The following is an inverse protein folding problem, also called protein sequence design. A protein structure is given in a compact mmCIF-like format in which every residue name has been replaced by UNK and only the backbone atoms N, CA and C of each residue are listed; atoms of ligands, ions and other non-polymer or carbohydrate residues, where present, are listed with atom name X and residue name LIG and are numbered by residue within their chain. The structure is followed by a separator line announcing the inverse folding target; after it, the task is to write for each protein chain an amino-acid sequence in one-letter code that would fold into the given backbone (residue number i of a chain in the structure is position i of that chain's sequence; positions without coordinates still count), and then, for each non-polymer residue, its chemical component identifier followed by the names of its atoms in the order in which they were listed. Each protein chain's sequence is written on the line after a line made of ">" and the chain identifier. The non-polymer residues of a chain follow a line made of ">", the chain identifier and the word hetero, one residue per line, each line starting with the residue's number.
data_IF_887563670795
#
_entry.id   IF_887563670795
#
_cell.length_a   1.000
_cell.length_b   1.000
_cell.length_c   1.000
_cell.angle_alpha   90.00
_cell.angle_beta   90.00
_cell.angle_gamma   90.00
#
_symmetry.space_group_name_H-M   'P 1'
#
loop_
_entity.id
_entity.type
_entity.pdbx_description
1 polymer ?
#
# COMPACT_ATOMS: atom_id res chain seq x y z
N UNK A 1 -11.80 9.04 -3.17
CA UNK A 1 -11.73 10.44 -4.23
C UNK A 1 -13.00 11.13 -3.43
N UNK A 2 -14.21 11.01 -3.58
CA UNK A 2 -15.52 11.88 -2.80
C UNK A 2 -15.47 12.42 -1.77
N UNK A 3 -14.74 11.86 -0.74
CA UNK A 3 -14.66 12.26 0.47
C UNK A 3 -13.76 13.32 0.71
N UNK A 4 -12.88 13.86 -0.35
CA UNK A 4 -11.36 14.89 -0.43
C UNK A 4 -12.83 16.09 -0.45
N UNK A 5 -14.04 16.27 -1.52
CA UNK A 5 -14.16 17.91 -1.27
C UNK A 5 -15.28 17.99 0.05
N UNK A 6 -15.99 17.08 0.60
CA UNK A 6 -16.80 17.42 2.30
C UNK A 6 -15.03 17.63 2.91
N UNK A 7 -14.14 17.19 2.72
CA UNK A 7 -13.35 17.36 4.09
C UNK A 7 -12.70 19.16 3.58
N UNK A 8 -12.34 19.35 2.36
CA UNK A 8 -12.39 20.64 1.59
C UNK A 8 -13.64 21.43 1.56
N UNK A 9 -14.25 21.58 1.62
CA UNK A 9 -15.43 22.33 1.96
C UNK A 9 -15.69 22.57 3.57
N UNK A 10 -15.42 21.73 4.39
CA UNK A 10 -15.10 21.63 6.07
C UNK A 10 -14.25 22.90 6.28
N UNK A 11 -13.00 22.38 5.89
CA UNK A 11 -11.98 22.96 6.44
C UNK A 11 -12.05 24.66 5.55
N UNK A 12 -12.34 24.73 4.13
CA UNK A 12 -12.57 26.05 3.94
C UNK A 12 -13.46 26.46 4.31
N UNK A 13 -14.69 26.51 4.72
CA UNK A 13 -15.66 26.89 5.41
C UNK A 13 -15.96 26.95 6.77
N UNK A 14 -14.80 26.90 7.37
CA UNK A 14 -14.91 26.23 9.30
C UNK A 14 -15.66 27.58 9.31
N UNK A 15 -16.75 27.67 10.31
CA UNK A 15 -17.37 28.74 11.51
C UNK A 15 -16.99 28.19 13.13
N UNK A 16 -16.65 27.25 13.03
CA UNK A 16 -16.84 26.41 14.26
C UNK A 16 -15.41 26.35 14.81
N UNK A 17 -14.69 26.95 16.39
CA UNK A 17 -13.91 26.84 16.89
C UNK A 17 -13.06 26.41 16.87
N UNK A 18 -13.30 24.68 16.46
CA UNK A 18 -12.53 24.06 16.98
C UNK A 18 -11.69 23.68 15.53
N UNK A 19 -12.35 23.40 14.40
CA UNK A 19 -11.72 23.61 13.18
C UNK A 19 -10.60 24.53 12.82
N UNK A 20 -10.88 25.71 13.59
CA UNK A 20 -9.94 26.95 12.98
C UNK A 20 -8.75 26.84 13.85
N UNK A 21 -8.98 26.16 15.11
CA UNK A 21 -8.21 25.66 15.98
C UNK A 21 -7.00 24.87 15.52
N UNK A 22 -7.35 23.87 14.67
CA UNK A 22 -6.83 23.21 14.09
C UNK A 22 -5.89 23.59 12.73
N UNK A 23 -7.02 24.50 11.95
CA UNK A 23 -6.00 24.93 10.58
C UNK A 23 -5.27 26.31 11.31
N UNK A 24 -5.11 26.89 12.29
CA UNK A 24 -4.17 27.74 13.15
C UNK A 24 -3.06 26.89 13.21
N UNK A 25 -2.92 26.08 13.86
CA UNK A 25 -1.85 24.64 14.45
C UNK A 25 -1.43 23.92 13.10
N UNK A 26 -2.11 23.59 11.65
CA UNK A 26 -1.08 22.47 11.26
C UNK A 26 -1.13 23.04 9.54
N UNK A 27 -0.70 22.06 8.80
CA UNK A 27 -0.82 22.36 7.69
C UNK A 27 -0.82 21.13 6.76
N UNK A 28 -2.56 21.15 5.93
CA UNK A 28 -2.68 20.34 5.53
C UNK A 28 -2.39 20.20 4.03
N UNK A 29 -1.95 19.35 3.62
CA UNK A 29 -1.64 18.94 2.14
C UNK A 29 -2.69 17.97 1.51
N UNK A 30 -3.70 18.20 0.76
CA UNK A 30 -4.09 17.30 -0.28
C UNK A 30 -3.86 17.24 -1.86
N UNK A 31 -3.90 16.18 -2.07
CA UNK A 31 -3.61 15.34 -3.35
C UNK A 31 -5.37 14.69 -3.90
N UNK A 32 -6.34 15.90 -4.36
CA UNK A 32 -7.06 14.91 -4.82
C UNK A 32 -7.84 15.50 -6.09
N UNK A 33 -7.73 14.78 -6.86
CA UNK A 33 -7.69 13.28 -7.05
C UNK A 33 -6.36 12.98 -7.80
N UNK A 34 -5.83 11.87 -6.63
CA UNK A 34 -4.45 11.31 -7.19
C UNK A 34 -4.34 10.53 -8.08
N UNK A 35 -5.16 10.00 -8.96
CA UNK A 35 -5.43 9.29 -10.37
C UNK A 35 -6.74 9.94 -11.40
N UNK A 36 -6.42 10.91 -11.70
CA UNK A 36 -7.44 11.39 -12.82
C UNK A 36 -8.09 10.84 -13.65
N UNK A 37 -7.14 9.71 -14.27
CA UNK A 37 -7.79 9.43 -15.77
C UNK A 37 -9.05 7.59 -15.19
N UNK A 38 -8.31 7.50 -14.11
CA UNK A 38 -8.98 6.16 -13.04
C UNK A 38 -10.24 6.64 -12.55
N UNK A 39 -10.31 7.87 -12.26
CA UNK A 39 -11.52 8.72 -11.63
C UNK A 39 -12.67 8.93 -12.49
N UNK A 40 -12.29 9.29 -13.74
CA UNK A 40 -12.95 9.14 -15.21
C UNK A 40 -13.26 8.46 -15.39
N UNK A 41 -12.91 7.04 -15.57
CA UNK A 41 -13.19 6.29 -15.96
C UNK A 41 -14.19 5.63 -14.62
N UNK A 42 -14.00 5.82 -13.71
CA UNK A 42 -14.94 5.26 -12.75
C UNK A 42 -16.52 6.28 -12.30
N UNK A 43 -16.16 7.59 -13.16
CA UNK A 43 -17.45 8.25 -13.72
C UNK A 43 -18.46 7.98 -14.75
N UNK A 44 -17.59 7.15 -15.70
CA UNK A 44 -18.23 6.77 -16.93
C UNK A 44 -18.93 5.33 -16.78
N UNK A 45 -18.29 4.34 -15.41
CA UNK A 45 -18.97 3.30 -15.43
C UNK A 45 -20.72 3.70 -14.55
N UNK A 46 -19.91 4.69 -13.30
CA UNK A 46 -21.61 4.79 -12.92
C UNK A 46 -22.48 5.92 -13.79
N UNK A 47 -22.05 6.34 -14.17
CA UNK A 47 -23.25 6.82 -15.50
C UNK A 47 -23.98 5.94 -16.33
N UNK A 48 -22.96 4.47 -16.53
CA UNK A 48 -23.55 3.71 -17.87
C UNK A 48 -24.61 2.97 -17.33
N UNK A 49 -24.03 2.27 -15.25
CA UNK A 49 -24.66 1.68 -14.60
C UNK A 49 -25.82 2.15 -14.29
N UNK A 50 -26.16 3.75 -14.21
CA UNK A 50 -26.58 4.03 -13.13
C UNK A 50 -28.14 3.66 -13.71
N UNK A 51 -29.18 3.86 -12.29
CA UNK A 51 -30.98 3.59 -13.09
C UNK A 51 -31.66 4.67 -11.83
N UNK A 52 -33.04 5.00 -12.33
CA UNK A 52 -33.45 5.68 -11.77
C UNK A 52 -33.56 5.54 -10.44
N UNK A 53 -34.27 3.90 -9.85
CA UNK A 53 -33.87 3.42 -8.53
C UNK A 53 -32.46 2.67 -8.31
N UNK A 54 -32.38 2.69 -7.06
CA UNK A 54 -31.27 2.17 -6.46
C UNK A 54 -31.13 0.70 -6.62
N UNK A 55 -30.02 0.34 -7.27
CA UNK A 55 -30.02 -1.26 -7.45
C UNK A 55 -28.72 -1.03 -6.26
N UNK A 56 -29.39 -2.36 -5.52
CA UNK A 56 -28.79 -3.20 -4.54
C UNK A 56 -28.26 -4.43 -4.43
N UNK A 57 -28.27 -4.69 -5.43
CA UNK A 57 -28.43 -6.22 -5.30
C UNK A 57 -26.77 -6.23 -6.06
N UNK A 58 -25.73 -7.05 -5.13
CA UNK A 58 -24.44 -7.15 -5.32
C UNK A 58 -23.77 -8.01 -6.75
N UNK A 59 -24.76 -8.23 -7.22
CA UNK A 59 -24.68 -9.43 -8.52
C UNK A 59 -25.12 -8.43 -9.70
N UNK A 60 -25.20 -7.31 -9.55
CA UNK A 60 -25.99 -6.25 -10.45
C UNK A 60 -24.53 -6.00 -11.04
N UNK A 61 -24.45 -6.10 -12.82
CA UNK A 61 -23.58 -5.55 -13.77
C UNK A 61 -23.22 -4.10 -13.27
N UNK A 62 -23.55 -3.48 -12.49
CA UNK A 62 -23.03 -2.16 -12.38
C UNK A 62 -21.69 -2.10 -11.02
N UNK A 63 -22.00 -3.03 -9.92
CA UNK A 63 -21.90 -3.69 -8.88
C UNK A 63 -19.82 -4.04 -9.23
N UNK A 64 -20.22 -4.91 -10.41
CA UNK A 64 -18.61 -5.19 -11.41
C UNK A 64 -17.98 -4.57 -11.61
N UNK A 65 -17.76 -3.70 -10.81
CA UNK A 65 -16.32 -2.52 -11.22
C UNK A 65 -14.99 -3.56 -11.72
N UNK A 66 -14.37 -3.20 -12.86
CA UNK A 66 -13.44 -3.72 -13.67
C UNK A 66 -12.38 -2.91 -12.88
N UNK A 67 -11.23 -3.74 -12.67
CA UNK A 67 -9.79 -3.69 -12.24
C UNK A 67 -9.32 -2.63 -12.95
N UNK A 68 -9.69 -2.33 -14.33
CA UNK A 68 -9.11 -0.88 -14.79
C UNK A 68 -9.35 0.44 -14.41
N UNK A 69 -9.99 0.60 -13.27
CA UNK A 69 -10.79 1.95 -12.83
C UNK A 69 -9.49 2.43 -11.95
N UNK A 70 -8.93 1.17 -11.56
CA UNK A 70 -7.88 1.43 -10.15
C UNK A 70 -6.77 1.91 -10.82
N UNK A 71 -6.38 1.61 -12.12
CA UNK A 71 -5.07 2.19 -12.52
C UNK A 71 -4.95 3.23 -13.08
N UNK A 72 -3.84 3.84 -13.70
CA UNK A 72 -3.81 5.29 -14.32
C UNK A 72 -4.19 5.03 -15.98
N UNK A 73 -3.84 6.22 -16.70
CA UNK A 73 -3.87 6.10 -18.12
C UNK A 73 -3.03 4.74 -19.24
N UNK A 74 -1.51 4.86 -18.22
CA UNK A 74 -1.32 3.41 -18.55
C UNK A 74 -0.93 2.22 -18.08
N UNK A 75 -2.10 1.91 -16.86
CA UNK A 75 -2.73 0.59 -16.52
C UNK A 75 -1.51 0.61 -15.63
N UNK A 76 -1.10 1.67 -14.52
CA UNK A 76 0.04 1.49 -13.41
C UNK A 76 -0.90 1.37 -12.44
N UNK A 77 -0.65 0.48 -11.16
CA UNK A 77 -1.20 0.85 -9.90
C UNK A 77 -0.14 1.91 -9.08
N UNK A 78 -1.37 2.65 -9.00
CA UNK A 78 -0.38 4.42 -8.58
C UNK A 78 -0.06 4.37 -7.04
N UNK A 79 -0.51 3.01 -5.84
CA UNK A 79 -0.28 2.86 -4.78
C UNK A 79 1.03 2.07 -4.78
N UNK A 80 2.23 1.20 -5.74
CA UNK A 80 3.01 1.25 -6.28
C UNK A 80 4.04 1.93 -6.55
N UNK A 81 3.76 3.05 -6.91
CA UNK A 81 4.85 4.41 -7.17
C UNK A 81 5.43 5.26 -6.37
N UNK A 82 5.43 4.72 -5.21
CA UNK A 82 5.81 5.65 -4.30
C UNK A 82 7.43 5.41 -4.23
N UNK A 83 7.82 4.38 -4.11
CA UNK A 83 9.32 4.39 -4.54
C UNK A 83 9.90 4.17 -5.60
N UNK A 84 8.78 3.90 -6.78
CA UNK A 84 9.36 3.95 -8.18
C UNK A 84 9.45 4.84 -8.78
N UNK A 85 8.03 6.32 -9.13
CA UNK A 85 8.01 6.84 -9.16
C UNK A 85 8.44 7.42 -11.22
N UNK A 86 7.68 5.83 -11.55
CA UNK A 86 7.78 5.98 -13.40
C UNK A 86 6.70 6.73 -14.06
N UNK A 87 5.61 7.09 -12.88
CA UNK A 87 4.29 7.21 -13.43
C UNK A 87 4.30 9.02 -13.34
N UNK A 88 3.96 10.00 -14.01
CA UNK A 88 4.00 11.29 -14.21
C UNK A 88 3.15 11.57 -12.75
N UNK A 89 2.05 11.21 -12.16
CA UNK A 89 1.64 11.99 -11.03
C UNK A 89 2.32 11.29 -10.20
N UNK A 90 3.07 10.28 -9.87
CA UNK A 90 3.82 9.49 -9.00
C UNK A 90 5.30 10.89 -8.40
N UNK A 91 5.73 11.43 -9.60
CA UNK A 91 6.93 12.38 -9.44
C UNK A 91 6.17 13.76 -9.16
N UNK A 92 5.14 13.88 -9.31
CA UNK A 92 4.29 15.16 -8.93
C UNK A 92 3.81 15.39 -7.35
N UNK A 93 3.31 14.05 -6.66
CA UNK A 93 3.04 14.37 -5.58
C UNK A 93 4.15 13.97 -4.75
N UNK A 94 5.12 13.39 -4.95
CA UNK A 94 6.04 12.95 -4.63
C UNK A 94 7.52 14.44 -4.15
N UNK A 95 7.48 15.15 -4.77
CA UNK A 95 8.10 16.15 -5.29
C UNK A 95 7.04 17.12 -3.73
N UNK A 96 6.46 17.17 -4.14
CA UNK A 96 5.44 18.22 -2.81
C UNK A 96 6.06 17.22 -1.40
N UNK A 97 5.58 16.22 -1.24
CA UNK A 97 5.72 15.14 -0.29
C UNK A 97 7.00 15.84 0.40
N UNK A 98 8.44 15.49 -0.50
CA UNK A 98 9.61 15.72 0.05
C UNK A 98 9.78 17.23 0.33
N UNK A 99 9.26 18.05 -0.21
CA UNK A 99 9.37 19.54 0.07
C UNK A 99 8.75 19.73 1.31
N UNK A 100 7.90 18.93 1.79
CA UNK A 100 6.90 19.19 2.96
C UNK A 100 7.30 18.19 4.31
N UNK A 101 7.87 17.16 3.65
CA UNK A 101 8.03 15.59 4.98
C UNK A 101 6.94 15.86 6.29
N UNK A 102 5.49 15.76 5.48
CA UNK A 102 4.65 15.59 6.58
C UNK A 102 4.56 14.97 7.81
N UNK A 103 4.33 15.02 9.15
CA UNK A 103 4.44 14.16 10.09
C UNK A 103 3.44 13.19 10.20
N UNK A 104 2.08 13.21 9.43
CA UNK A 104 1.04 11.94 9.10
C UNK A 104 1.07 12.18 7.77
N UNK A 105 0.96 10.68 6.91
CA UNK A 105 0.77 11.10 5.51
C UNK A 105 -0.60 10.10 5.60
N UNK A 106 -1.63 9.79 5.29
CA UNK A 106 -2.73 9.46 5.63
C UNK A 106 -3.17 8.91 3.65
N UNK A 107 -3.37 7.78 3.65
CA UNK A 107 -3.59 7.28 2.38
C UNK A 107 -4.85 6.29 2.34
N UNK A 108 -5.94 6.80 1.53
CA UNK A 108 -7.14 6.39 1.51
C UNK A 108 -7.77 5.69 0.48
N UNK A 109 -8.25 4.38 0.68
CA UNK A 109 -8.88 3.92 -0.16
C UNK A 109 -10.35 2.93 0.14
N UNK A 110 -10.54 2.15 -0.85
CA UNK A 110 -11.64 1.49 -0.86
C UNK A 110 -11.17 -0.10 -1.20
N UNK A 111 -11.40 -0.77 -0.12
CA UNK A 111 -11.51 -2.36 -0.54
C UNK A 111 -12.92 -3.12 -1.02
N UNK A 112 -12.55 -4.14 -1.61
CA UNK A 112 -13.79 -4.88 -1.75
C UNK A 112 -15.04 -5.22 -0.99
N UNK A 113 -16.09 -5.55 -1.23
CA UNK A 113 -17.47 -5.36 -0.46
C UNK A 113 -17.75 -6.54 0.10
N UNK A 114 -16.92 -7.81 -0.20
CA UNK A 114 -16.94 -9.01 0.44
C UNK A 114 -15.63 -9.76 -0.48
N UNK A 115 -14.58 -9.35 0.02
CA UNK A 115 -13.17 -10.02 -0.59
C UNK A 115 -12.89 -11.32 -0.21
N UNK A 116 -13.74 -11.59 0.50
CA UNK A 116 -13.31 -13.50 1.54
C UNK A 116 -13.51 -12.78 2.84
N UNK A 117 -14.25 -12.03 3.55
CA UNK A 117 -14.85 -11.91 5.16
C UNK A 117 -15.64 -10.55 4.79
N UNK A 118 -16.91 -10.23 5.47
CA UNK A 118 -17.24 -9.10 5.81
C UNK A 118 -15.86 -8.06 5.76
N UNK A 119 -16.42 -6.71 5.10
CA UNK A 119 -15.38 -6.05 4.85
C UNK A 119 -15.72 -4.61 5.38
N UNK A 120 -15.48 -4.00 6.52
CA UNK A 120 -16.26 -3.03 7.46
C UNK A 120 -14.98 -1.71 7.14
N UNK A 121 -14.52 -1.18 8.14
CA UNK A 121 -13.30 -0.25 7.51
C UNK A 121 -12.25 -0.25 8.34
N UNK A 122 -11.11 -0.22 7.70
CA UNK A 122 -10.11 -0.21 8.58
C UNK A 122 -9.35 1.24 8.42
N UNK A 123 -8.59 1.12 9.66
CA UNK A 123 -7.25 2.22 9.73
C UNK A 123 -6.27 1.55 10.29
N UNK A 124 -4.96 2.06 9.83
CA UNK A 124 -3.48 1.56 10.77
C UNK A 124 -3.28 1.63 11.91
N UNK A 125 -2.51 0.36 12.85
CA UNK A 125 -1.65 -0.19 12.02
C UNK A 125 -2.51 -1.65 11.43
N UNK A 126 -1.43 -2.23 10.79
CA UNK A 126 -1.69 -3.19 10.20
C UNK A 126 -1.57 -4.62 11.22
N UNK A 127 -1.24 -5.55 10.63
CA UNK A 127 -0.98 -7.09 11.25
C UNK A 127 0.85 -6.77 11.50
N UNK A 128 1.17 -6.98 12.36
CA UNK A 128 2.18 -6.92 13.26
C UNK A 128 3.76 -7.63 12.44
N UNK A 129 3.63 -8.92 12.45
CA UNK A 129 4.57 -9.95 11.83
C UNK A 129 4.99 -9.03 10.39
N UNK A 130 4.33 -8.57 9.73
CA UNK A 130 4.41 -8.19 8.15
C UNK A 130 4.49 -6.97 7.78
N UNK A 131 5.74 -6.22 8.50
CA UNK A 131 6.23 -5.24 8.58
C UNK A 131 7.78 -4.97 8.23
N UNK A 132 8.02 -4.24 7.28
CA UNK A 132 9.70 -3.77 7.25
C UNK A 132 10.58 -3.81 8.04
N UNK A 133 11.48 -4.75 7.94
CA UNK A 133 12.67 -4.29 8.94
C UNK A 133 13.40 -3.07 8.90
N UNK A 134 13.23 -2.03 7.67
CA UNK A 134 13.54 -0.79 7.55
C UNK A 134 12.78 -0.08 8.66
N UNK A 135 11.91 -0.15 8.73
CA UNK A 135 10.54 0.58 9.25
C UNK A 135 10.87 0.94 10.82
N UNK A 136 10.94 1.48 11.81
CA UNK A 136 11.43 1.57 13.29
C UNK A 136 10.06 1.39 13.82
N UNK A 137 10.37 0.36 14.63
CA UNK A 137 9.11 0.29 15.74
C UNK A 137 8.42 0.74 16.24
N UNK A 138 9.00 2.09 16.64
CA UNK A 138 8.02 3.14 17.34
C UNK A 138 6.83 3.59 16.47
N UNK A 139 6.80 3.60 15.32
CA UNK A 139 5.96 3.87 14.34
C UNK A 139 4.66 3.25 14.23
N UNK A 140 4.91 2.10 14.89
CA UNK A 140 3.57 1.16 15.25
C UNK A 140 2.74 1.98 16.29
N UNK A 141 3.97 2.28 17.13
CA UNK A 141 3.54 2.80 18.52
C UNK A 141 2.49 3.76 18.29
N UNK A 142 3.39 4.79 17.52
CA UNK A 142 2.21 6.29 17.52
C UNK A 142 1.04 5.72 16.49
N UNK A 143 1.25 5.41 15.73
CA UNK A 143 0.58 4.74 14.64
C UNK A 143 -1.10 4.36 15.61
N UNK A 144 -1.12 3.71 16.72
CA UNK A 144 -1.91 2.70 17.19
C UNK A 144 -2.37 4.07 17.80
N UNK A 145 -1.90 5.48 18.62
CA UNK A 145 -2.08 6.16 19.22
C UNK A 145 -2.95 7.39 18.84
N UNK A 146 -2.50 7.58 17.62
CA UNK A 146 -3.76 8.01 16.18
C UNK A 146 -4.66 7.48 15.87
N UNK A 147 -4.35 5.53 16.40
CA UNK A 147 -5.71 5.11 15.74
C UNK A 147 -6.90 5.10 16.71
N UNK A 148 -6.63 5.72 17.99
CA UNK A 148 -7.29 5.97 19.06
C UNK A 148 -8.27 7.43 18.94
N UNK A 149 -7.64 8.00 18.10
CA UNK A 149 -8.71 9.19 17.62
C UNK A 149 -9.84 8.68 16.88
N UNK A 150 -9.51 7.97 15.71
CA UNK A 150 -10.63 7.29 14.80
C UNK A 150 -11.59 6.47 15.61
N UNK A 151 -11.00 5.20 16.73
CA UNK A 151 -11.58 4.42 17.17
C UNK A 151 -13.34 5.21 18.15
N UNK A 152 -12.76 6.15 18.80
CA UNK A 152 -13.53 7.00 19.53
C UNK A 152 -14.43 7.58 18.52
N UNK A 153 -14.93 7.90 17.46
CA UNK A 153 -15.25 8.46 16.44
C UNK A 153 -16.27 7.75 15.62
N UNK A 154 -15.67 6.13 15.51
CA UNK A 154 -16.50 5.28 14.82
C UNK A 154 -17.42 4.66 16.11
N UNK A 155 -16.67 4.69 17.46
CA UNK A 155 -18.03 3.96 18.55
C UNK A 155 -19.21 4.98 18.50
N UNK A 156 -18.85 6.27 18.27
CA UNK A 156 -19.82 7.27 18.84
C UNK A 156 -20.94 7.52 17.35
N UNK A 157 -20.40 7.21 16.06
CA UNK A 157 -20.86 6.76 14.92
C UNK A 157 -21.87 5.61 14.72
N UNK A 158 -21.50 4.32 15.79
CA UNK A 158 -21.91 3.29 15.68
C UNK A 158 -21.46 2.39 14.98
N UNK A 159 -20.27 2.54 14.05
CA UNK A 159 -19.37 2.35 12.90
C UNK A 159 -18.54 1.16 13.22
N UNK A 160 -18.66 -0.06 12.42
CA UNK A 160 -17.66 -1.17 12.75
C UNK A 160 -16.48 -0.82 12.32
N UNK A 161 -15.05 -1.33 12.81
CA UNK A 161 -14.02 -0.82 12.35
C UNK A 161 -13.14 -2.36 12.85
N UNK A 162 -11.92 -1.88 12.20
CA UNK A 162 -10.96 -3.05 12.35
C UNK A 162 -9.69 -2.73 12.23
N UNK A 163 -8.68 -2.93 13.43
CA UNK A 163 -6.95 -2.53 13.04
C UNK A 163 -6.39 -4.08 13.61
N UNK A 164 -4.80 -3.65 13.56
CA UNK A 164 -3.81 -4.68 13.80
C UNK A 164 -4.03 -6.26 12.78
N UNK A 165 -4.75 -6.37 12.22
CA UNK A 165 -5.02 -7.65 11.11
C UNK A 165 -5.23 -6.95 9.29
N UNK A 166 -5.07 -8.17 9.19
CA UNK A 166 -5.15 -8.13 7.45
C UNK A 166 -4.13 -7.66 6.73
N UNK A 167 -4.26 -6.47 6.56
CA UNK A 167 -3.22 -5.32 5.86
C UNK A 167 -1.61 -5.54 6.55
N UNK A 168 -0.86 -5.29 5.63
CA UNK A 168 0.54 -5.49 6.01
C UNK A 168 1.67 -3.72 5.64
N UNK A 169 2.58 -4.03 6.07
CA UNK A 169 3.59 -3.10 5.42
C UNK A 169 5.06 -3.17 4.91
N UNK A 170 4.76 -4.55 4.61
CA UNK A 170 6.24 -5.17 4.71
C UNK A 170 6.86 -4.19 2.59
N UNK A 171 5.91 -4.38 2.08
CA UNK A 171 6.35 -3.58 0.85
C UNK A 171 6.60 -2.09 1.22
N UNK A 172 7.57 -1.49 0.97
CA UNK A 172 7.89 -0.16 1.49
C UNK A 172 7.41 1.14 0.24
N UNK A 173 6.97 0.33 -1.34
CA UNK A 173 6.30 1.44 -2.17
C UNK A 173 5.25 1.72 -2.11
N UNK A 174 4.47 1.60 -1.08
CA UNK A 174 2.74 2.45 -0.62
C UNK A 174 2.78 3.80 0.32
N UNK A 175 1.39 4.21 0.18
CA UNK A 175 1.62 5.49 0.84
C UNK A 175 0.87 5.21 2.41
N UNK A 176 1.15 3.57 2.87
CA UNK A 176 1.41 3.46 4.19
C UNK A 176 2.67 3.38 4.79
N UNK A 177 3.80 2.78 3.89
CA UNK A 177 4.70 2.49 4.33
C UNK A 177 6.10 2.96 3.69
N UNK A 178 6.33 4.13 2.52
CA UNK A 178 7.15 4.76 2.47
C UNK A 178 7.56 5.94 3.10
N UNK A 179 6.07 6.83 3.91
CA UNK A 179 6.43 7.53 4.89
C UNK A 179 7.18 7.11 5.82
N UNK A 180 7.15 5.80 6.51
CA UNK A 180 7.89 5.55 7.63
C UNK A 180 9.09 5.33 7.43
N UNK A 181 9.82 5.37 6.56
CA UNK A 181 11.10 4.91 6.38
C UNK A 181 11.60 5.87 5.86
N UNK A 182 11.01 7.23 6.20
CA UNK A 182 11.86 8.85 5.94
C UNK A 182 11.06 9.48 6.64
N UNK A 183 10.70 9.16 8.40
CA UNK A 183 10.60 10.03 9.66
C UNK A 183 9.18 10.89 9.40
N UNK A 184 8.27 9.58 8.86
CA UNK A 184 6.50 10.44 8.90
C UNK A 184 5.33 9.30 9.35
N UNK A 185 4.36 9.24 10.22
CA UNK A 185 3.71 7.76 9.85
C UNK A 185 3.22 7.75 9.22
N UNK A 186 3.46 6.85 8.22
CA UNK A 186 2.00 6.69 6.88
C UNK A 186 1.04 5.78 7.73
N UNK A 187 -0.07 6.03 7.38
CA UNK A 187 -1.56 5.38 7.50
C UNK A 187 -2.16 4.52 6.80
N UNK A 188 -2.58 4.00 6.49
CA UNK A 188 -3.70 2.96 5.73
C UNK A 188 -5.00 2.76 5.73
N UNK A 189 -5.74 3.50 5.10
CA UNK A 189 -7.65 3.45 5.33
C UNK A 189 -7.69 2.93 4.60
N UNK A 190 -8.88 1.88 4.63
CA UNK A 190 -9.45 1.22 3.92
C UNK A 190 -11.04 0.91 3.89
N UNK A 191 -12.23 1.24 3.01
CA UNK A 191 -13.60 1.34 3.29
C UNK A 191 -13.89 -0.19 2.54
N UNK A 192 -14.95 -0.89 2.74
CA UNK A 192 -15.55 -1.84 1.97
C UNK A 192 -16.51 -1.09 0.52
N UNK A 193 -16.29 -1.13 -0.18
CA UNK A 193 -16.73 -0.07 -1.47
C UNK A 193 -18.31 -0.52 -1.44
N UNK A 194 -18.84 0.86 -1.96
CA UNK A 194 -20.38 0.55 -2.12
C UNK A 194 -20.56 0.16 -3.73
N UNK A 195 -19.25 0.22 -4.39
CA UNK A 195 -19.09 -0.27 -5.51
C UNK A 195 -20.30 0.73 -6.51
N UNK A 196 -21.17 1.49 -6.31
CA UNK A 196 -21.93 2.34 -6.97
C UNK A 196 -22.60 3.02 -6.03
N UNK A 197 -23.62 3.37 -5.92
CA UNK A 197 -24.71 4.26 -4.79
C UNK A 197 -24.37 3.55 -3.32
N UNK A 198 -25.42 2.15 -3.92
CA UNK A 198 -25.74 1.58 -2.44
C UNK A 198 -25.43 -0.26 -2.60
N UNK A 199 -25.11 -0.99 -1.45
CA UNK A 199 -25.28 -2.60 -1.74
C UNK A 199 -25.68 -2.77 -0.69
N UNK A 200 -26.27 -4.31 -0.79
CA UNK A 200 -26.73 -4.95 0.37
C UNK A 200 -25.61 -5.77 0.03
N UNK A 201 -25.37 -6.39 1.76
CA UNK A 201 -24.01 -6.82 2.02
C UNK A 201 -24.49 -8.07 3.40
N UNK A 202 -23.72 -9.02 3.82
CA UNK A 202 -23.92 -9.57 5.01
C UNK A 202 -24.16 -9.22 6.08
N UNK A 203 -23.27 -7.69 5.97
CA UNK A 203 -23.26 -7.35 7.83
C UNK A 203 -24.57 -6.26 7.41
N UNK A 204 -25.44 -5.87 6.52
CA UNK A 204 -26.19 -5.30 6.38
C UNK A 204 -25.94 -3.92 5.23
N UNK A 205 -26.69 -3.33 5.04
CA UNK A 205 -26.44 -2.23 3.60
C UNK A 205 -25.38 -1.19 3.73
N UNK A 206 -25.01 -1.28 2.84
CA UNK A 206 -23.65 0.07 2.80
C UNK A 206 -24.51 0.83 1.67
N UNK A 207 -23.67 2.51 2.03
CA UNK A 207 -23.51 3.23 1.33
C UNK A 207 -22.10 4.65 0.78
N UNK A 208 -22.53 5.03 -0.34
CA UNK A 208 -21.47 5.91 -0.80
C UNK A 208 -21.10 6.63 0.22
N UNK A 209 -22.71 7.20 0.39
CA UNK A 209 -22.62 8.61 1.79
C UNK A 209 -21.96 8.32 2.67
N UNK A 210 -22.34 6.63 3.61
CA UNK A 210 -21.83 6.39 4.87
C UNK A 210 -19.97 5.97 4.34
N UNK A 211 -19.65 5.79 3.29
CA UNK A 211 -18.17 5.48 3.12
C UNK A 211 -17.52 6.79 3.22
N UNK A 212 -18.12 8.03 2.51
CA UNK A 212 -17.53 9.22 2.76
C UNK A 212 -17.63 9.77 4.10
N UNK A 213 -19.05 10.12 4.99
CA UNK A 213 -18.72 10.27 6.25
C UNK A 213 -17.72 9.85 7.19
N UNK A 214 -17.03 8.19 7.18
CA UNK A 214 -16.18 7.63 7.69
C UNK A 214 -14.96 8.23 7.04
N UNK A 215 -14.78 8.19 6.05
CA UNK A 215 -13.36 8.97 5.53
C UNK A 215 -13.09 10.19 6.02
N UNK A 216 -14.72 11.38 6.03
CA UNK A 216 -14.43 12.50 6.44
C UNK A 216 -13.75 12.26 8.22
N UNK A 217 -14.43 11.71 8.75
CA UNK A 217 -14.34 11.87 10.09
C UNK A 217 -12.32 11.15 10.42
N UNK A 218 -12.16 10.19 9.53
CA UNK A 218 -10.60 9.81 10.09
C UNK A 218 -10.06 11.27 9.20
N UNK A 219 -10.04 11.62 8.56
CA UNK A 219 -9.56 13.03 7.65
C UNK A 219 -9.29 13.88 9.19
N UNK A 220 -10.48 14.34 9.35
CA UNK A 220 -10.21 15.73 10.37
C UNK A 220 -9.78 14.88 11.65
N UNK A 221 -10.08 13.60 12.41
CA UNK A 221 -9.12 13.02 13.69
C UNK A 221 -7.58 13.16 13.23
N UNK A 222 -7.84 12.29 11.88
CA UNK A 222 -6.19 12.54 11.97
C UNK A 222 -5.30 13.79 11.98
N UNK A 223 -5.95 15.18 11.16
CA UNK A 223 -5.53 16.01 11.79
C UNK A 223 -5.12 16.19 13.32
N UNK A 224 -6.38 16.27 13.86
CA UNK A 224 -6.99 16.19 15.42
C UNK A 224 -5.51 15.47 16.31
N UNK A 225 -5.31 14.46 15.57
CA UNK A 225 -3.67 13.81 16.34
C UNK A 225 -2.97 14.41 15.89
N UNK A 226 -2.71 14.98 14.59
CA UNK A 226 -1.37 15.50 14.27
C UNK A 226 -1.15 16.89 15.29
N UNK A 227 -2.13 17.83 15.42
CA UNK A 227 -2.20 18.79 16.54
C UNK A 227 -1.73 18.30 17.57
N UNK A 228 -2.49 17.32 18.29
CA UNK A 228 -2.82 17.17 19.46
C UNK A 228 -1.46 16.47 20.00
N UNK A 229 -0.29 15.44 19.30
CA UNK A 229 0.68 14.88 19.39
C UNK A 229 1.85 15.59 18.94
N UNK A 230 1.71 17.08 18.33
CA UNK A 230 2.69 17.71 17.61
C UNK A 230 3.87 17.86 18.47
N UNK A 231 4.25 17.79 19.28
CA UNK A 231 5.70 17.46 20.39
C UNK A 231 6.50 16.29 19.86
N UNK A 232 5.44 14.73 20.15
CA UNK A 232 5.88 13.59 20.10
C UNK A 232 6.09 13.90 18.58
N UNK A 233 5.60 13.81 17.85
CA UNK A 233 5.54 13.62 16.04
C UNK A 233 6.57 14.45 15.75
N UNK A 234 7.23 16.07 16.10
CA UNK A 234 8.09 16.37 15.92
C UNK A 234 9.72 16.07 16.28
N UNK A 235 9.77 15.52 17.39
CA UNK A 235 10.66 14.74 18.09
C UNK A 235 10.86 13.26 17.57
N UNK A 236 9.85 12.51 17.36
CA UNK A 236 9.95 11.61 16.53
C UNK A 236 10.46 11.87 15.35
N UNK A 237 10.53 12.92 13.98
CA UNK A 237 11.29 12.87 13.01
C UNK A 237 12.26 13.31 13.18
N UNK A 238 12.48 14.00 14.22
CA UNK A 238 14.04 14.88 14.52
C UNK A 238 14.68 13.67 14.85
N UNK A 239 14.57 13.07 15.55
CA UNK A 239 15.42 11.56 16.22
C UNK A 239 15.25 10.61 14.84
N UNK A 240 14.83 10.40 13.91
CA UNK A 240 14.65 9.38 13.02
C UNK A 240 15.98 10.15 12.50
N UNK A 241 15.84 11.53 11.99
CA UNK A 241 17.38 12.17 10.91
C UNK A 241 18.22 11.70 11.67
N UNK A 242 18.55 11.70 13.23
CA UNK A 242 19.37 12.09 13.59
C UNK A 242 19.86 10.61 13.63
N UNK A 243 19.06 9.68 14.12
CA UNK A 243 19.31 7.97 13.92
C UNK A 243 19.80 7.52 12.68
N UNK A 244 19.47 8.30 11.51
CA UNK A 244 19.60 8.19 9.83
C UNK A 244 21.52 8.42 9.83
N UNK A 245 22.00 9.88 10.56
CA UNK A 245 23.38 9.96 10.64
C UNK A 245 23.81 9.47 10.76
N UNK A 246 23.61 8.85 11.81
CA UNK A 246 24.65 8.06 13.02
C UNK A 246 24.62 5.88 12.86
N UNK A 247 23.34 5.93 11.70
CA UNK A 247 23.33 4.68 10.85
C UNK A 247 24.00 4.76 10.00
N UNK A 248 24.08 6.03 8.99
CA UNK A 248 25.24 5.95 7.71
C UNK A 248 26.76 6.25 7.95
N UNK A 249 27.03 6.88 9.41
CA UNK A 249 28.58 6.93 9.66
C UNK A 249 28.69 5.93 10.08
N UNK A 250 28.51 4.81 10.96
CA UNK A 250 28.32 3.32 11.41
C UNK A 250 28.22 2.63 10.34
N UNK A 251 27.61 2.63 8.93
CA UNK A 251 27.56 1.76 8.19
C UNK A 251 29.14 1.58 7.16
N UNK A 252 30.01 0.75 7.38
CA UNK A 252 31.58 -0.16 7.53
C UNK A 252 31.74 -0.10 6.05
N UNK A 253 30.76 -0.38 5.25
CA UNK A 253 30.84 -0.76 4.17
C UNK A 253 31.31 0.62 3.01
N UNK A 254 31.62 1.30 4.23
CA UNK A 254 32.69 2.53 3.21
C UNK A 254 33.44 2.08 2.29
N UNK A 255 32.95 2.43 0.79
CA UNK A 255 34.11 1.87 -0.06
C UNK A 255 33.88 0.58 -0.70
N UNK A 256 33.67 -0.27 -0.46
CA UNK A 256 33.09 -1.45 -0.58
C UNK A 256 32.33 -1.87 -1.95
N UNK A 257 33.04 -1.63 -2.91
CA UNK A 257 32.14 -2.19 -4.48
C UNK A 257 32.37 -3.39 -4.42
N UNK A 258 31.35 -4.29 -3.79
CA UNK A 258 30.78 -5.68 -4.55
C UNK A 258 30.63 -5.59 -6.01
N UNK A 259 31.12 -6.49 -6.69
CA UNK A 259 30.48 -6.30 -8.05
C UNK A 259 29.20 -7.38 -8.07
N UNK A 260 28.64 -6.79 -8.79
CA UNK A 260 27.27 -7.30 -8.65
C UNK A 260 27.04 -7.78 -9.91
N UNK A 261 26.73 -9.37 -9.77
CA UNK A 261 26.67 -9.90 -11.16
C UNK A 261 24.87 -9.88 -11.68
N UNK A 262 24.73 -9.46 -12.81
CA UNK A 262 23.42 -9.07 -13.64
C UNK A 262 22.72 -10.49 -12.79
N UNK A 263 21.41 -10.02 -12.50
CA UNK A 263 20.69 -11.29 -12.03
C UNK A 263 20.20 -11.85 -13.00
N UNK A 264 19.71 -12.95 -12.89
CA UNK A 264 18.81 -13.95 -14.24
C UNK A 264 17.33 -13.85 -13.40
N UNK A 265 16.65 -13.01 -14.21
CA UNK A 265 14.81 -13.14 -13.40
C UNK A 265 14.07 -14.11 -13.97
N UNK A 266 13.49 -14.93 -13.17
CA UNK A 266 12.14 -15.16 -13.51
C UNK A 266 10.92 -14.56 -13.31
N UNK A 267 10.41 -14.18 -14.14
CA UNK A 267 9.23 -13.49 -13.36
C UNK A 267 7.52 -14.37 -13.80
N UNK A 268 7.06 -14.59 -13.11
CA UNK A 268 5.58 -15.06 -13.23
C UNK A 268 4.37 -14.76 -13.47
N UNK A 269 3.62 -14.94 -14.47
CA UNK A 269 2.62 -14.51 -14.85
C UNK A 269 1.44 -16.01 -14.72
N UNK A 270 -0.07 -15.13 -15.38
CA UNK A 270 -1.35 -15.99 -15.07
C UNK A 270 -1.19 -16.74 -14.21
N UNK A 271 -2.30 -17.46 -13.63
CA UNK A 271 -2.79 -18.33 -12.81
C UNK A 271 -3.06 -17.85 -11.53
N UNK A 272 -4.29 -17.15 -11.25
CA UNK A 272 -4.38 -16.09 -10.07
C UNK A 272 -3.45 -14.94 -10.35
N UNK A 273 -2.74 -15.06 -10.59
CA UNK A 273 -1.64 -13.41 -10.39
C UNK A 273 -2.64 -12.27 -11.30
N UNK A 274 -2.38 -10.93 -10.61
CA UNK A 274 -2.88 -9.98 -11.07
C UNK A 274 -2.39 -9.51 -12.11
N UNK A 275 -3.16 -9.17 -13.30
CA UNK A 275 -2.22 -8.78 -14.62
C UNK A 275 -1.49 -7.28 -14.62
N UNK A 276 -2.11 -6.01 -13.47
CA UNK A 276 -1.68 -5.05 -12.97
C UNK A 276 -0.15 -5.31 -12.63
N UNK A 277 -0.02 -6.10 -11.54
CA UNK A 277 0.76 -6.09 -10.41
C UNK A 277 2.25 -6.97 -11.54
N UNK A 278 2.04 -7.94 -12.33
CA UNK A 278 2.78 -8.29 -13.43
C UNK A 278 3.58 -7.47 -14.48
N UNK A 279 2.41 -7.09 -14.83
CA UNK A 279 2.97 -6.18 -15.61
C UNK A 279 3.68 -4.63 -15.61
N UNK A 280 3.33 -4.58 -14.39
CA UNK A 280 4.00 -3.18 -13.68
C UNK A 280 5.69 -3.36 -13.56
N UNK A 281 5.54 -5.02 -12.91
CA UNK A 281 6.83 -5.04 -12.45
C UNK A 281 7.74 -5.62 -13.52
N UNK A 282 6.96 -6.30 -14.88
CA UNK A 282 7.69 -6.58 -16.12
C UNK A 282 8.45 -5.11 -16.95
N UNK A 283 7.66 -3.68 -16.70
CA UNK A 283 7.81 -3.05 -16.99
C UNK A 283 8.96 -1.81 -16.17
N UNK A 284 9.03 -2.58 -14.57
CA UNK A 284 10.42 -1.52 -13.77
C UNK A 284 11.32 -1.80 -14.19
N UNK A 285 11.30 -3.69 -14.29
CA UNK A 285 12.60 -4.63 -14.27
C UNK A 285 13.17 -3.98 -16.04
N UNK A 286 12.06 -4.40 -16.63
CA UNK A 286 12.94 -4.58 -18.42
C UNK A 286 13.38 -3.14 -18.41
N UNK A 287 12.17 -1.89 -18.91
CA UNK A 287 12.42 -0.94 -18.87
C UNK A 287 13.09 0.36 -18.84
N UNK A 288 12.86 0.24 -16.91
CA UNK A 288 13.19 1.36 -16.22
C UNK A 288 14.67 1.04 -15.40
N UNK A 289 14.72 -0.48 -15.38
CA UNK A 289 16.14 -0.73 -14.83
C UNK A 289 17.02 -1.37 -15.47
N UNK A 290 16.55 -1.97 -16.86
CA UNK A 290 17.45 -2.55 -18.32
C UNK A 290 17.99 -3.94 -17.27
N UNK A 291 16.65 -4.39 -16.65
CA UNK A 291 17.22 -6.05 -16.39
C UNK A 291 16.16 -7.00 -17.18
N UNK A 292 16.90 -7.72 -18.06
CA UNK A 292 16.05 -8.51 -18.78
C UNK A 292 15.47 -9.55 -18.00
N UNK A 293 13.98 -9.91 -18.29
CA UNK A 293 13.25 -10.67 -17.59
C UNK A 293 12.79 -12.16 -18.32
N UNK A 294 12.95 -13.75 -17.57
CA UNK A 294 12.55 -13.93 -18.72
C UNK A 294 10.84 -14.28 -18.51
N UNK A 295 10.30 -14.39 -18.89
CA UNK A 295 8.76 -14.81 -18.37
C UNK A 295 7.94 -16.12 -18.92
N UNK A 296 7.13 -16.32 -17.39
CA UNK A 296 7.19 -18.10 -17.52
C UNK A 296 5.71 -18.07 -17.20
N UNK A 297 4.91 -18.95 -17.42
CA UNK A 297 3.43 -18.85 -16.65
C UNK A 297 3.81 -19.90 -15.24
N UNK A 298 3.20 -19.33 -14.04
CA UNK A 298 2.88 -20.12 -12.85
C UNK A 298 2.75 -21.48 -13.14
N UNK A 299 2.32 -22.13 -13.83
CA UNK A 299 1.77 -23.40 -13.88
C UNK A 299 2.91 -24.44 -14.90
N UNK A 300 3.63 -23.74 -15.30
CA UNK A 300 5.01 -24.34 -15.96
C UNK A 300 6.62 -24.20 -15.24
N UNK A 301 6.14 -23.97 -13.99
CA UNK A 301 7.13 -23.31 -13.35
C UNK A 301 7.60 -25.13 -12.88
N UNK A 302 6.77 -25.96 -13.00
CA UNK A 302 8.08 -27.68 -12.58
C UNK A 302 8.64 -27.86 -13.80
N UNK A 303 8.85 -27.14 -15.18
CA UNK A 303 9.62 -27.33 -15.96
C UNK A 303 10.78 -26.49 -16.08
N UNK A 304 11.35 -25.40 -15.42
CA UNK A 304 11.97 -25.00 -15.76
C UNK A 304 13.77 -25.72 -15.04
N UNK A 305 14.90 -25.12 -15.46
CA UNK A 305 15.95 -25.21 -14.86
C UNK A 305 16.14 -24.31 -13.84
N UNK A 306 16.01 -24.37 -12.64
CA UNK A 306 15.97 -24.07 -11.74
C UNK A 306 17.74 -22.69 -11.43
N UNK A 307 18.51 -23.30 -12.00
CA UNK A 307 19.61 -23.09 -11.50
C UNK A 307 19.94 -22.36 -12.54
N UNK A 308 19.62 -22.17 -13.18
CA UNK A 308 19.60 -21.07 -14.43
C UNK A 308 19.42 -19.34 -14.06
N UNK A 309 18.44 -19.59 -13.06
CA UNK A 309 17.96 -17.94 -12.60
C UNK A 309 18.66 -17.90 -10.98
N UNK A 310 18.84 -16.36 -11.44
CA UNK A 310 19.22 -15.90 -9.63
C UNK A 310 18.06 -15.33 -9.29
N UNK A 311 16.99 -15.32 -9.60
CA UNK A 311 16.10 -14.62 -9.44
C UNK A 311 14.24 -15.58 -9.54
N UNK A 312 13.20 -15.93 -9.01
CA UNK A 312 12.27 -15.95 -9.44
C UNK A 312 10.81 -15.23 -8.25
N UNK A 313 10.58 -14.52 -9.03
CA UNK A 313 9.54 -13.15 -8.71
C UNK A 313 7.72 -14.12 -8.98
N UNK A 314 7.48 -14.10 -8.21
CA UNK A 314 5.59 -14.54 -8.22
C UNK A 314 4.85 -13.31 -8.04
N UNK A 315 4.29 -12.55 -8.76
CA UNK A 315 3.59 -11.00 -8.22
C UNK A 315 2.69 -11.74 -7.62
N UNK A 316 1.80 -10.45 -6.89
CA UNK A 316 0.71 -10.54 -6.12
C UNK A 316 -0.40 -11.12 -6.96
N UNK A 317 -1.63 -11.33 -5.80
CA UNK A 317 -3.19 -11.37 -6.44
C UNK A 317 -3.74 -11.97 -5.52
N UNK A 318 -5.27 -12.28 -6.18
CA UNK A 318 -5.98 -13.80 -5.10
C UNK A 318 -5.81 -14.43 -5.79
N UNK A 319 -5.87 -15.57 -4.66
CA UNK A 319 -5.82 -17.15 -5.19
C UNK A 319 -4.27 -17.46 -5.90
N UNK A 320 -3.05 -16.18 -5.49
CA UNK A 320 -1.92 -17.07 -5.98
C UNK A 320 -1.06 -17.64 -4.56
N UNK A 321 -1.38 -19.23 -5.20
CA UNK A 321 -0.12 -20.11 -4.50
C UNK A 321 0.56 -20.96 -5.42
N UNK A 322 1.23 -21.88 -4.62
CA UNK A 322 2.36 -22.87 -5.85
C UNK A 322 1.43 -23.87 -4.89
N UNK A 323 1.90 -25.46 -5.43
CA UNK A 323 1.74 -26.72 -5.35
C UNK A 323 2.43 -26.49 -4.46
N UNK A 324 2.29 -27.34 -3.19
CA UNK A 324 3.60 -28.08 -2.17
C UNK A 324 4.36 -28.30 -2.41
N UNK A 325 4.84 -29.70 -4.01
CA UNK A 325 5.75 -29.84 -4.53
C UNK A 325 6.52 -28.84 -4.75
N UNK A 326 6.37 -27.73 -5.61
CA UNK A 326 6.89 -26.63 -5.81
C UNK A 326 7.04 -25.49 -4.66
N UNK A 327 6.71 -25.78 -4.00
CA UNK A 327 7.19 -24.70 -2.56
C UNK A 327 8.10 -25.70 -2.06
N UNK A 328 8.29 -26.91 -1.61
CA UNK A 328 9.36 -27.64 -1.33
C UNK A 328 10.37 -27.72 -2.28
N UNK A 329 10.42 -27.33 -3.69
CA UNK A 329 11.34 -26.98 -4.57
C UNK A 329 12.34 -25.63 -4.27
N UNK A 330 11.09 -24.94 -4.36
CA UNK A 330 11.62 -23.44 -4.20
C UNK A 330 12.57 -23.16 -2.90
N UNK A 331 11.99 -24.17 -1.76
CA UNK A 331 12.34 -23.22 -0.69
C UNK A 331 13.98 -24.38 -0.49
N UNK A 332 14.22 -25.39 -0.91
CA UNK A 332 15.32 -25.95 -1.69
C UNK A 332 16.06 -25.12 -2.38
N UNK A 333 15.87 -24.95 -3.17
CA UNK A 333 16.18 -24.56 -4.52
C UNK A 333 17.63 -22.62 -3.54
N UNK A 334 16.32 -22.34 -2.69
CA UNK A 334 17.00 -21.28 -1.85
C UNK A 334 18.45 -21.83 -1.00
N UNK A 335 17.76 -22.51 -0.27
CA UNK A 335 18.87 -23.59 0.91
C UNK A 335 20.38 -24.02 -0.11
N UNK A 336 19.88 -24.57 -1.44
CA UNK A 336 20.87 -24.60 -1.83
C UNK A 336 21.94 -23.33 -2.32
N UNK A 337 21.21 -22.33 -2.47
CA UNK A 337 21.86 -21.25 -2.88
C UNK A 337 22.55 -20.36 -1.24
N UNK A 338 22.17 -20.70 -0.43
CA UNK A 338 22.77 -20.49 0.83
C UNK A 338 24.39 -20.98 1.49
N UNK A 339 25.57 -20.16 1.44
CA UNK A 339 26.70 -20.16 1.74
C UNK A 339 26.68 -20.86 3.20
N UNK A 340 27.42 -21.84 3.15
CA UNK A 340 27.64 -23.14 4.69
C UNK A 340 28.71 -22.50 5.51
N UNK A 341 29.32 -20.99 5.84
CA UNK A 341 29.75 -20.78 6.26
C UNK A 341 29.34 -19.19 7.21
N UNK A 342 29.09 -18.97 8.26
CA UNK A 342 29.02 -17.03 9.23
C UNK A 342 30.05 -16.26 8.61
N UNK A 343 31.39 -16.50 7.86
CA UNK A 343 32.40 -15.70 7.50
C UNK A 343 32.30 -15.39 5.99
N UNK A 344 31.28 -15.92 5.39
CA UNK A 344 30.93 -15.74 4.23
C UNK A 344 29.72 -15.28 3.92
N UNK A 345 28.74 -14.99 4.71
CA UNK A 345 27.50 -13.64 5.22
C UNK A 345 27.65 -13.07 5.25
N UNK A 346 28.81 -12.36 5.97
CA UNK A 346 29.33 -10.95 6.13
C UNK A 346 30.05 -10.49 4.54
N UNK A 347 30.29 -11.06 3.51
CA UNK A 347 31.02 -10.63 2.52
C UNK A 347 29.79 -10.40 1.21
N UNK A 348 28.56 -10.70 1.12
CA UNK A 348 27.84 -10.95 -0.09
C UNK A 348 26.76 -10.30 -0.22
N UNK A 349 26.91 -10.23 -2.21
CA UNK A 349 25.75 -9.23 -2.71
C UNK A 349 24.71 -10.29 -2.96
N UNK A 350 23.80 -9.06 -3.97
CA UNK A 350 22.83 -10.01 -4.41
C UNK A 350 21.85 -10.86 -5.16
N UNK A 351 23.29 -12.38 -5.26
CA UNK A 351 23.11 -12.89 -6.35
C UNK A 351 22.91 -14.54 -5.57
N UNK A 352 21.94 -14.30 -4.63
CA UNK A 352 21.50 -15.78 -4.16
C UNK A 352 20.03 -16.26 -4.50
N UNK A 353 19.67 -17.16 -5.28
CA UNK A 353 18.75 -17.28 -5.34
C UNK A 353 17.58 -17.10 -4.37
N UNK A 354 16.88 -15.90 -5.40
CA UNK A 354 16.11 -14.78 -4.27
C UNK A 354 14.62 -15.17 -4.51
N UNK A 355 13.53 -15.37 -3.82
CA UNK A 355 11.99 -15.93 -4.01
C UNK A 355 11.55 -14.60 -3.78
N UNK A 356 10.63 -13.89 -4.48
CA UNK A 356 9.87 -12.85 -4.15
C UNK A 356 8.36 -13.29 -4.24
N UNK A 357 7.61 -14.01 -3.27
CA UNK A 357 6.08 -14.72 -3.33
C UNK A 357 5.79 -14.64 -1.96
N UNK A 358 3.93 -14.53 -2.13
CA UNK A 358 3.36 -14.51 -0.83
C UNK A 358 4.05 -15.59 0.10
N UNK A 359 4.08 -14.77 1.66
CA UNK A 359 4.27 -15.54 2.87
C UNK A 359 3.94 -17.25 3.02
N UNK A 360 2.73 -17.26 2.46
CA UNK A 360 2.30 -18.58 2.57
C UNK A 360 3.08 -19.30 1.42
N UNK A 361 3.63 -19.37 0.67
CA UNK A 361 4.61 -19.44 -0.10
C UNK A 361 5.62 -20.35 0.75
N UNK A 362 6.46 -19.98 1.39
CA UNK A 362 7.55 -20.71 1.32
C UNK A 362 7.53 -20.72 3.52
N UNK A 363 6.23 -21.29 4.32
CA UNK A 363 6.58 -21.98 5.37
C UNK A 363 7.40 -23.35 5.38
#
# INVERSE_FOLDING_TARGET
>A
MEASVPVMHRLASAQDQQTRDLLDKSIILMVAPMNPDGHARRIDHSLSYMSETIVRDPENAGHDLWARQRANHYGFDLNRQWLLLAQPEARAWMQKWHAWKPNISADYHEMGTTSTRPTTYFFHPGEAGRTNSLIPKETRTLAKEIGQYHTRSFDEMKELYFTEELFDTYYIGTGSSYPQINGSIGMLFEVGTAKLIEVDTPLGRRSLANNIDMHVATAINSVRAAVAMRETLLNYQRQFALNSLDLAQSDRRGGSFSTLEMPKILLLFQDGIQRFDMGHLWDLLDRQMGLAVTLKQKDRLGEIDWDHYTHIILPGGRGVGLEDRLISRAAQWIREGEPSSASAMARNGPNRPFWAGPPSCLN
#
